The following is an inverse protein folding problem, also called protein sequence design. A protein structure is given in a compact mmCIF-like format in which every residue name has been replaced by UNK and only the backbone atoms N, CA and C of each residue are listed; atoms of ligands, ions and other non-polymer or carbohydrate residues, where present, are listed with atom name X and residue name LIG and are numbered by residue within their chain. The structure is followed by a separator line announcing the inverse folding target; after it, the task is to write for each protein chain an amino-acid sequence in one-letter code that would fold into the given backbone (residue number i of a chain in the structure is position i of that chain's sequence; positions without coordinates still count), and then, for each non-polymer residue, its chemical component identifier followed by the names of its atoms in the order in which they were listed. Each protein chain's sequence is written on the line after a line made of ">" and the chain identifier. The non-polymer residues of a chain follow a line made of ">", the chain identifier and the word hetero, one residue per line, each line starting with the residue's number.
data_IF_404454508415
#
_entry.id   IF_404454508415
#
_cell.length_a   1.000
_cell.length_b   1.000
_cell.length_c   1.000
_cell.angle_alpha   90.00
_cell.angle_beta   90.00
_cell.angle_gamma   90.00
#
_symmetry.space_group_name_H-M   'P 1'
#
loop_
_entity.id
_entity.type
_entity.pdbx_description
1 polymer ?
#
# COMPACT_ATOMS: atom_id res chain seq x y z
N UNK A 1 4.89 12.35 4.91
CA UNK A 1 4.25 11.83 4.11
C UNK A 1 2.67 11.77 4.90
N UNK A 2 1.32 11.65 4.15
CA UNK A 2 0.13 11.96 4.94
C UNK A 2 -0.44 10.34 5.50
N UNK A 3 0.09 10.30 6.44
CA UNK A 3 -0.42 8.84 7.82
C UNK A 3 -1.71 8.61 7.79
N UNK A 4 -3.12 10.00 7.05
CA UNK A 4 -4.41 9.23 6.99
C UNK A 4 -4.36 8.76 5.90
N UNK A 5 -3.56 9.45 4.55
CA UNK A 5 -3.16 8.43 3.48
C UNK A 5 -2.98 6.70 3.61
N UNK A 6 -1.72 6.71 4.18
CA UNK A 6 -1.20 5.56 4.48
C UNK A 6 -2.25 4.71 4.62
N UNK A 7 -2.68 5.33 6.29
CA UNK A 7 -3.61 4.07 6.75
C UNK A 7 -4.76 4.04 5.73
N UNK A 8 -5.12 4.42 5.14
CA UNK A 8 -6.43 4.09 4.43
C UNK A 8 -6.30 3.03 2.99
N UNK A 9 -5.19 3.52 2.81
CA UNK A 9 -3.84 2.31 1.44
C UNK A 9 -4.07 1.13 2.23
N UNK A 10 -3.37 0.80 3.43
CA UNK A 10 -3.45 -0.17 4.01
C UNK A 10 -4.67 -1.15 4.66
N UNK A 11 -5.49 -0.18 5.33
CA UNK A 11 -6.88 -0.89 5.53
C UNK A 11 -7.77 -1.44 4.26
N UNK A 12 -7.86 -0.63 2.87
CA UNK A 12 -7.96 -1.23 1.16
C UNK A 12 -7.47 -2.32 1.41
N UNK A 13 -6.25 -2.70 1.09
CA UNK A 13 -5.42 -3.79 1.15
C UNK A 13 -5.29 -4.86 1.82
N UNK A 14 -5.57 -5.13 2.71
CA UNK A 14 -6.41 -5.89 3.62
C UNK A 14 -7.99 -6.18 3.65
N UNK A 15 -8.31 -5.19 3.32
CA UNK A 15 -9.92 -5.88 3.07
C UNK A 15 -10.18 -6.51 1.45
N UNK A 16 -8.82 -6.34 0.52
CA UNK A 16 -8.85 -7.18 -0.64
C UNK A 16 -8.57 -8.22 -0.55
N UNK A 17 -7.83 -8.31 0.48
CA UNK A 17 -6.49 -9.75 1.16
C UNK A 17 -5.97 -9.91 -0.19
N UNK A 18 -4.81 -8.68 -0.18
CA UNK A 18 -4.14 -8.38 -1.23
C UNK A 18 -2.59 -8.34 -0.15
N UNK A 19 -1.69 -8.69 -0.72
CA UNK A 19 -0.26 -8.14 -0.56
C UNK A 19 0.63 -7.06 -0.60
N UNK A 20 1.55 -6.45 -0.13
CA UNK A 20 2.15 -5.52 -0.22
C UNK A 20 2.68 -5.58 -2.37
N UNK A 21 3.07 -6.13 -2.55
CA UNK A 21 3.61 -6.96 -3.77
C UNK A 21 2.37 -6.93 -4.43
N UNK A 22 1.38 -7.45 -4.68
CA UNK A 22 0.13 -7.61 -5.42
C UNK A 22 -0.65 -6.38 -5.55
N UNK A 23 -0.27 -5.36 -4.65
CA UNK A 23 -1.00 -4.07 -4.94
C UNK A 23 0.26 -3.26 -5.64
N UNK A 24 1.58 -3.19 -5.34
CA UNK A 24 2.67 -2.74 -5.85
C UNK A 24 2.64 -3.17 -7.61
N UNK A 25 2.32 -4.54 -7.62
CA UNK A 25 2.72 -4.66 -9.14
C UNK A 25 1.11 -4.54 -9.61
N UNK A 26 -0.17 -4.03 -9.16
CA UNK A 26 -1.15 -3.55 -9.96
C UNK A 26 -0.90 -1.83 -9.94
N UNK A 27 0.17 -1.15 -9.39
CA UNK A 27 0.02 0.28 -9.37
C UNK A 27 1.48 0.50 -10.52
N UNK A 28 2.18 -0.22 -10.85
CA UNK A 28 2.90 -0.36 -11.56
C UNK A 28 4.42 0.14 -10.41
N UNK A 29 4.60 -0.40 -9.53
CA UNK A 29 5.74 0.38 -8.54
C UNK A 29 6.43 -1.14 -7.66
N UNK A 30 7.38 -1.08 -7.09
CA UNK A 30 7.65 -1.61 -6.14
C UNK A 30 7.19 -1.67 -4.65
N UNK A 31 7.36 -3.22 -4.26
CA UNK A 31 6.69 -3.04 -3.15
C UNK A 31 7.47 -2.03 -2.01
N UNK A 32 8.21 -2.05 -1.83
CA UNK A 32 9.32 -0.79 -1.35
C UNK A 32 8.49 0.36 -1.41
N UNK A 33 8.42 0.95 -2.42
CA UNK A 33 7.48 2.21 -2.71
C UNK A 33 6.29 1.92 -2.07
N UNK A 34 5.50 1.46 -2.60
CA UNK A 34 4.24 1.06 -1.54
C UNK A 34 4.07 0.89 -0.31
N UNK A 35 5.00 -0.01 0.57
CA UNK A 35 5.55 0.24 1.96
C UNK A 35 5.76 1.53 2.25
N UNK A 36 6.54 2.16 1.99
CA UNK A 36 6.84 3.44 2.05
C UNK A 36 5.64 4.25 1.56
N UNK A 37 4.82 4.46 1.43
CA UNK A 37 3.68 5.00 1.40
C UNK A 37 2.76 4.51 2.60
N UNK A 38 2.52 3.54 2.76
CA UNK A 38 1.68 3.24 3.91
C UNK A 38 2.28 3.32 5.60
N UNK A 39 3.37 3.36 5.37
CA UNK A 39 4.29 3.88 6.77
C UNK A 39 4.55 5.50 7.22
N UNK A 40 4.43 6.31 5.95
CA UNK A 40 4.44 7.74 6.28
C UNK A 40 3.14 7.96 6.50
#
# INVERSE_FOLDING_TARGET
>A
MNRIVGNKLKKLRQAKDMSQEEVANGLCMSQSAYARIERG
#
